data_IF_919194826798
#
_entry.id   IF_919194826798
#
_cell.length_a   1.000
_cell.length_b   1.000
_cell.length_c   1.000
_cell.angle_alpha   90.00
_cell.angle_beta   90.00
_cell.angle_gamma   90.00
#
_symmetry.space_group_name_H-M   'P 1'
#
loop_
_entity.id
_entity.type
_entity.pdbx_description
1 polymer ?
#
# COMPACT_ATOMS: atom_id res chain seq x y z
N UNK A 1 -33.49 -26.07 2.50
CA UNK A 1 -31.98 -26.02 2.85
C UNK A 1 -31.82 -24.77 2.49
N UNK A 2 -30.60 -24.85 3.12
CA UNK A 2 -30.07 -23.54 2.14
C UNK A 2 -28.83 -22.92 2.47
N UNK A 3 -28.27 -22.24 1.58
CA UNK A 3 -26.76 -22.80 1.48
C UNK A 3 -25.79 -22.59 2.06
N UNK A 4 -24.25 -23.03 2.21
CA UNK A 4 -23.09 -23.42 3.60
C UNK A 4 -22.59 -22.02 3.38
N UNK A 5 -23.00 -21.26 3.00
CA UNK A 5 -22.10 -19.63 3.19
C UNK A 5 -22.65 -18.99 4.53
N UNK A 6 -23.51 -19.56 5.33
CA UNK A 6 -23.61 -18.95 6.40
C UNK A 6 -23.57 -19.47 8.01
N UNK A 7 -22.48 -20.26 8.03
CA UNK A 7 -21.79 -21.13 8.90
C UNK A 7 -21.03 -20.41 9.75
N UNK A 8 -21.38 -19.91 10.92
CA UNK A 8 -20.15 -18.93 12.04
C UNK A 8 -19.39 -20.09 12.47
N UNK A 9 -18.07 -19.70 12.43
CA UNK A 9 -17.21 -20.46 12.97
C UNK A 9 -16.89 -20.23 14.49
N UNK A 10 -17.15 -21.28 14.95
CA UNK A 10 -17.18 -21.18 16.42
C UNK A 10 -15.77 -21.58 17.16
N UNK A 11 -15.30 -20.58 17.93
CA UNK A 11 -14.62 -20.81 18.97
C UNK A 11 -14.83 -22.11 19.91
N UNK A 12 -13.22 -22.64 19.95
CA UNK A 12 -13.57 -23.76 21.24
C UNK A 12 -11.97 -23.24 21.60
N UNK A 13 -11.38 -23.64 22.95
CA UNK A 13 -10.69 -23.28 23.87
C UNK A 13 -9.92 -24.75 23.40
N UNK A 14 -8.24 -24.42 24.44
CA UNK A 14 -7.41 -25.53 24.91
C UNK A 14 -7.87 -26.69 25.51
N UNK A 15 -7.15 -27.85 24.73
CA UNK A 15 -6.80 -28.96 25.39
C UNK A 15 -5.22 -29.05 25.51
N UNK A 16 -4.30 -28.93 26.30
CA UNK A 16 -3.47 -29.36 26.57
C UNK A 16 -3.38 -30.99 26.73
N UNK A 17 -2.48 -32.38 26.02
CA UNK A 17 -2.25 -33.12 26.56
C UNK A 17 -1.07 -33.68 26.96
N UNK A 18 -0.30 -33.59 27.56
CA UNK A 18 1.23 -34.13 28.49
C UNK A 18 0.69 -35.82 28.51
N UNK A 19 0.90 -36.66 28.07
CA UNK A 19 1.50 -38.36 28.09
C UNK A 19 2.40 -38.62 27.81
N UNK A 20 3.40 -39.10 28.77
CA UNK A 20 4.89 -39.88 28.74
C UNK A 20 4.86 -41.09 28.10
N UNK A 21 5.79 -41.70 27.96
CA UNK A 21 6.69 -42.98 28.18
C UNK A 21 6.59 -44.13 27.10
N UNK A 22 7.11 -45.45 27.28
CA UNK A 22 7.93 -45.53 27.41
C UNK A 22 9.07 -46.31 26.32
N UNK A 23 10.41 -46.41 26.20
CA UNK A 23 11.16 -47.48 24.90
C UNK A 23 10.83 -48.65 25.06
N UNK A 24 10.97 -49.52 23.94
CA UNK A 24 11.56 -50.64 23.97
C UNK A 24 12.74 -50.92 23.22
N UNK A 25 14.04 -51.19 23.38
CA UNK A 25 15.13 -51.93 22.85
C UNK A 25 15.21 -53.37 22.94
N UNK A 26 16.22 -53.98 21.95
CA UNK A 26 17.23 -55.01 22.12
C UNK A 26 17.11 -56.24 20.46
N UNK A 27 17.69 -57.21 20.26
CA UNK A 27 18.77 -56.53 19.41
C UNK A 27 19.11 -58.23 18.37
N UNK A 28 20.00 -57.88 18.05
CA UNK A 28 20.91 -59.58 17.46
C UNK A 28 21.84 -59.21 16.32
N UNK A 29 23.11 -58.73 16.04
CA UNK A 29 24.13 -59.90 15.62
C UNK A 29 24.18 -60.28 13.99
N UNK A 30 25.19 -60.39 13.28
CA UNK A 30 27.13 -60.58 13.66
C UNK A 30 27.46 -60.79 12.52
N UNK A 31 29.07 -60.81 12.68
CA UNK A 31 29.92 -60.01 13.40
C UNK A 31 31.33 -60.26 12.32
N UNK A 32 32.28 -59.15 11.89
CA UNK A 32 33.65 -59.82 11.40
C UNK A 32 35.05 -58.99 12.04
N UNK A 33 35.51 -59.48 12.93
CA UNK A 33 37.55 -58.65 12.91
C UNK A 33 38.39 -57.64 12.33
N UNK A 34 39.06 -56.77 12.80
CA UNK A 34 39.98 -57.17 14.06
C UNK A 34 41.05 -56.28 14.27
N UNK A 35 41.02 -55.91 15.55
CA UNK A 35 42.34 -55.80 16.06
C UNK A 35 43.47 -54.88 15.61
N UNK A 36 44.36 -54.27 16.74
CA UNK A 36 44.44 -53.08 17.45
C UNK A 36 46.07 -52.47 17.00
N UNK A 37 46.56 -51.09 17.20
CA UNK A 37 47.28 -50.89 18.58
C UNK A 37 47.47 -49.35 18.30
N UNK A 38 47.47 -49.01 19.46
CA UNK A 38 48.05 -48.75 20.84
C UNK A 38 49.41 -46.97 20.14
N UNK A 39 49.17 -45.70 20.95
CA UNK A 39 50.16 -45.37 21.52
C UNK A 39 50.25 -44.23 22.52
N UNK A 40 50.21 -44.57 23.56
CA UNK A 40 50.03 -43.55 24.99
C UNK A 40 51.51 -42.89 25.31
N UNK A 41 51.03 -41.65 25.04
CA UNK A 41 52.44 -40.80 26.41
C UNK A 41 51.56 -39.32 27.00
N UNK A 42 51.96 -39.42 28.02
CA UNK A 42 52.50 -38.82 29.16
C UNK A 42 52.33 -36.75 29.07
N UNK A 43 51.49 -36.19 30.21
CA UNK A 43 51.34 -34.70 29.74
C UNK A 43 52.25 -33.77 30.39
N UNK A 44 52.42 -32.42 29.62
CA UNK A 44 52.37 -31.28 30.82
C UNK A 44 51.79 -30.10 29.93
N UNK A 45 51.11 -29.45 30.86
CA UNK A 45 51.04 -27.41 31.10
C UNK A 45 52.08 -26.65 30.19
N UNK A 46 50.93 -25.65 29.43
CA UNK A 46 50.65 -24.05 30.19
C UNK A 46 49.76 -23.96 29.90
N UNK A 47 49.04 -22.63 30.54
CA UNK A 47 47.65 -22.20 30.18
C UNK A 47 48.06 -20.23 29.60
N UNK A 48 47.34 -20.56 28.70
CA UNK A 48 47.44 -18.63 27.79
C UNK A 48 45.98 -18.90 27.28
N UNK A 49 45.07 -17.48 27.84
CA UNK A 49 43.63 -17.98 26.97
C UNK A 49 43.67 -16.80 26.17
N UNK A 50 43.46 -17.66 24.59
CA UNK A 50 43.61 -16.77 23.41
C UNK A 50 41.77 -17.25 23.02
N UNK A 51 41.12 -16.02 22.84
CA UNK A 51 39.38 -15.44 22.86
C UNK A 51 38.98 -16.61 22.12
N UNK A 52 38.06 -17.11 22.61
CA UNK A 52 36.54 -18.02 21.43
C UNK A 52 36.26 -16.76 21.18
N UNK A 53 36.91 -16.72 19.51
CA UNK A 53 36.01 -15.96 18.38
C UNK A 53 34.68 -16.84 18.47
N UNK A 54 33.69 -16.67 18.70
CA UNK A 54 32.42 -17.58 18.95
C UNK A 54 32.08 -16.99 17.15
N UNK A 55 32.64 -18.34 16.85
CA UNK A 55 31.82 -18.44 15.08
C UNK A 55 30.73 -18.11 14.67
N UNK A 56 30.03 -17.18 14.72
CA UNK A 56 28.62 -17.03 14.44
C UNK A 56 28.68 -17.26 13.22
N UNK A 57 28.45 -18.66 12.53
CA UNK A 57 27.81 -19.27 11.36
C UNK A 57 26.65 -18.67 11.25
N UNK A 58 26.21 -17.35 10.92
CA UNK A 58 25.39 -16.78 10.09
C UNK A 58 24.80 -17.79 8.64
N UNK A 59 23.99 -18.49 9.00
CA UNK A 59 23.30 -19.27 7.92
C UNK A 59 22.26 -18.39 7.80
N UNK A 60 22.59 -17.79 6.30
CA UNK A 60 22.03 -16.79 5.42
C UNK A 60 21.01 -17.48 4.88
N UNK A 61 19.91 -17.41 6.13
CA UNK A 61 19.01 -18.05 4.89
C UNK A 61 18.72 -17.77 3.44
N UNK A 62 19.79 -17.77 2.52
CA UNK A 62 19.34 -17.10 0.76
C UNK A 62 18.00 -17.99 1.00
N UNK A 63 17.06 -16.82 0.24
CA UNK A 63 16.04 -17.33 -0.21
C UNK A 63 16.21 -17.44 -1.32
N UNK A 64 16.18 -18.91 -2.08
CA UNK A 64 16.81 -19.14 -3.35
C UNK A 64 15.84 -18.59 -4.34
N UNK A 65 16.63 -18.20 -5.47
CA UNK A 65 15.46 -17.57 -6.60
C UNK A 65 15.20 -18.67 -7.07
N UNK A 66 13.58 -17.95 -7.68
CA UNK A 66 12.83 -18.87 -8.44
C UNK A 66 12.46 -17.99 -9.65
N UNK A 67 12.57 -18.44 -10.91
CA UNK A 67 11.87 -18.19 -11.76
C UNK A 67 10.43 -18.90 -12.08
N UNK A 68 9.53 -17.65 -11.76
CA UNK A 68 8.22 -17.96 -11.92
C UNK A 68 7.44 -16.89 -12.81
N UNK A 69 6.42 -16.74 -12.85
CA UNK A 69 5.77 -15.64 -13.89
C UNK A 69 5.67 -14.53 -12.59
N UNK A 70 5.33 -13.21 -13.09
CA UNK A 70 5.57 -12.15 -11.76
C UNK A 70 4.36 -12.01 -11.55
N UNK A 71 4.26 -11.86 -10.57
CA UNK A 71 2.87 -12.34 -9.65
C UNK A 71 1.96 -10.88 -9.47
N UNK A 72 2.71 -9.77 -9.75
CA UNK A 72 1.94 -8.48 -9.50
C UNK A 72 1.71 -8.07 -10.62
N UNK A 73 2.12 -8.53 -12.16
CA UNK A 73 1.81 -8.09 -12.87
C UNK A 73 0.37 -7.45 -13.24
N UNK A 74 -0.75 -7.63 -13.05
CA UNK A 74 -1.89 -7.02 -13.11
C UNK A 74 -1.76 -5.67 -11.99
N UNK A 75 -1.43 -5.52 -10.94
CA UNK A 75 -0.92 -3.81 -10.19
C UNK A 75 0.04 -3.25 -11.20
N UNK A 76 0.88 -3.95 -11.50
CA UNK A 76 1.77 -2.72 -12.74
C UNK A 76 1.09 -2.46 -13.64
N UNK A 77 0.50 -3.06 -14.40
CA UNK A 77 -0.35 -3.05 -15.68
C UNK A 77 -1.62 -1.98 -15.18
N UNK A 78 -2.64 -1.98 -13.95
CA UNK A 78 -3.56 -1.04 -13.75
C UNK A 78 -2.66 0.40 -13.66
N UNK A 79 -1.68 0.44 -12.87
CA UNK A 79 -0.73 1.63 -12.84
C UNK A 79 -0.01 2.17 -14.15
N UNK A 80 0.50 0.92 -15.12
CA UNK A 80 0.74 1.64 -16.04
C UNK A 80 0.05 2.09 -17.24
N UNK A 81 -0.56 0.81 -17.52
CA UNK A 81 -1.07 0.97 -18.79
C UNK A 81 -2.13 2.23 -19.33
N UNK A 82 -2.48 2.68 -18.06
CA UNK A 82 -2.94 4.22 -18.40
C UNK A 82 -2.48 5.10 -18.40
N UNK A 83 -1.15 5.02 -17.75
CA UNK A 83 -0.05 6.22 -18.25
C UNK A 83 0.65 6.21 -19.77
N UNK A 84 0.92 4.68 -19.80
CA UNK A 84 1.33 4.90 -21.58
C UNK A 84 0.13 5.31 -22.55
N UNK A 85 -1.03 4.97 -22.37
CA UNK A 85 -2.20 5.74 -23.25
C UNK A 85 -2.09 6.67 -22.99
N UNK A 86 -2.32 7.81 -21.63
CA UNK A 86 -1.48 9.61 -21.63
C UNK A 86 -0.89 9.51 -22.29
N UNK A 87 0.61 8.86 -22.15
CA UNK A 87 2.04 9.45 -23.12
C UNK A 87 1.57 9.25 -24.69
N UNK A 88 1.13 8.17 -24.77
CA UNK A 88 0.61 7.88 -26.25
C UNK A 88 0.09 9.30 -27.23
N UNK A 89 -0.83 9.68 -26.30
CA UNK A 89 -1.71 11.17 -26.22
C UNK A 89 -1.48 12.27 -26.50
N UNK A 90 -0.29 11.98 -25.35
CA UNK A 90 0.52 13.57 -25.61
C UNK A 90 1.70 13.48 -26.47
N UNK A 91 2.13 12.44 -27.16
CA UNK A 91 3.19 12.32 -28.11
C UNK A 91 2.79 12.01 -29.52
N UNK A 92 1.34 11.61 -29.66
CA UNK A 92 0.88 12.09 -31.07
C UNK A 92 1.52 10.40 -31.83
N UNK A 93 0.97 10.90 -32.98
CA UNK A 93 1.59 9.87 -34.36
C UNK A 93 2.98 9.27 -34.36
N UNK A 94 4.07 10.30 -34.24
CA UNK A 94 5.22 9.66 -34.14
C UNK A 94 5.74 9.33 -32.86
N UNK A 95 4.56 9.64 -32.48
CA UNK A 95 5.21 8.00 -31.01
C UNK A 95 4.59 7.13 -31.31
N UNK A 96 3.36 6.89 -31.45
CA UNK A 96 2.58 5.64 -31.97
C UNK A 96 3.23 4.98 -33.30
N UNK A 97 3.46 5.93 -33.88
CA UNK A 97 4.23 5.35 -35.32
C UNK A 97 5.50 4.61 -34.86
N UNK A 98 6.84 5.14 -34.09
CA UNK A 98 7.78 4.60 -33.81
C UNK A 98 7.58 3.61 -33.11
N UNK A 99 6.69 3.73 -31.67
CA UNK A 99 6.65 2.47 -31.19
C UNK A 99 5.95 1.05 -31.70
N UNK A 100 4.65 1.08 -32.79
CA UNK A 100 4.72 0.35 -33.55
C UNK A 100 5.57 -0.71 -34.46
N UNK A 101 6.56 0.22 -35.07
CA UNK A 101 7.49 -0.14 -36.06
C UNK A 101 8.44 -0.90 -35.13
N UNK A 102 9.04 -0.53 -34.12
CA UNK A 102 9.64 -1.24 -33.24
C UNK A 102 9.39 -2.07 -32.43
N UNK A 103 7.90 -2.47 -31.94
CA UNK A 103 7.36 -3.23 -31.15
C UNK A 103 7.18 -4.65 -32.33
N UNK A 104 7.00 -4.22 -33.55
CA UNK A 104 6.80 -5.47 -34.68
C UNK A 104 7.88 -5.76 -34.84
N UNK A 105 9.50 -4.91 -35.18
CA UNK A 105 10.79 -5.63 -35.11
C UNK A 105 11.15 -6.87 -34.04
N UNK A 106 10.83 -5.87 -32.94
CA UNK A 106 11.11 -6.89 -31.68
C UNK A 106 10.02 -8.02 -31.51
N UNK A 107 8.88 -7.93 -32.03
CA UNK A 107 8.11 -9.13 -32.29
C UNK A 107 8.81 -10.21 -33.24
N UNK A 108 8.90 -9.88 -34.00
CA UNK A 108 9.94 -10.66 -35.23
C UNK A 108 11.07 -11.39 -34.74
N UNK A 109 11.41 -10.50 -34.01
CA UNK A 109 13.14 -11.34 -33.45
C UNK A 109 12.83 -11.93 -32.21
N UNK A 110 11.85 -11.99 -31.49
CA UNK A 110 11.14 -12.71 -30.57
C UNK A 110 10.45 -14.25 -30.93
N UNK A 111 9.62 -14.47 -32.24
CA UNK A 111 9.29 -15.07 -33.08
C UNK A 111 10.41 -15.99 -34.00
N UNK A 112 11.86 -15.60 -34.30
CA UNK A 112 12.32 -16.13 -35.04
C UNK A 112 13.84 -16.78 -33.05
N UNK A 113 13.17 -16.37 -32.27
CA UNK A 113 14.32 -17.33 -31.00
C UNK A 113 14.91 -16.66 -30.62
N UNK A 114 15.26 -15.30 -30.84
CA UNK A 114 16.15 -14.44 -30.62
C UNK A 114 15.85 -13.43 -29.60
N UNK A 115 15.40 -14.41 -28.60
CA UNK A 115 15.34 -13.31 -27.22
C UNK A 115 16.56 -12.25 -26.47
N UNK A 116 17.25 -12.45 -26.85
CA UNK A 116 18.56 -10.96 -26.90
C UNK A 116 18.36 -9.57 -27.46
N UNK A 117 17.95 -9.75 -28.88
CA UNK A 117 17.30 -9.05 -29.94
C UNK A 117 16.19 -8.28 -29.82
N UNK A 118 15.13 -9.39 -29.25
CA UNK A 118 13.77 -9.00 -28.63
C UNK A 118 14.12 -8.49 -27.61
N UNK A 119 14.66 -8.48 -26.63
CA UNK A 119 14.80 -7.59 -25.43
C UNK A 119 15.63 -6.00 -25.62
N UNK A 120 16.72 -6.02 -26.62
CA UNK A 120 17.29 -5.13 -26.55
C UNK A 120 16.46 -3.96 -27.85
N UNK A 121 15.57 -4.73 -28.34
CA UNK A 121 14.39 -4.05 -29.78
C UNK A 121 12.85 -3.16 -29.16
N UNK A 122 12.88 -4.02 -28.17
CA UNK A 122 11.85 -3.67 -26.70
C UNK A 122 12.40 -2.23 -26.24
N UNK A 123 13.73 -2.12 -25.64
CA UNK A 123 14.40 -0.27 -24.91
C UNK A 123 14.72 -0.04 -26.05
N UNK A 124 15.13 -0.15 -27.70
CA UNK A 124 15.66 0.41 -28.73
C UNK A 124 13.99 1.78 -28.92
N UNK A 125 13.33 0.34 -29.13
CA UNK A 125 11.95 1.16 -29.95
C UNK A 125 11.60 2.36 -28.69
N UNK A 126 11.61 1.91 -27.22
CA UNK A 126 11.27 2.81 -25.77
C UNK A 126 12.11 4.49 -26.15
N UNK A 127 13.00 4.20 -26.43
CA UNK A 127 14.37 4.95 -26.29
C UNK A 127 14.11 5.78 -27.83
N UNK A 128 13.72 5.75 -29.32
CA UNK A 128 13.80 5.92 -29.78
C UNK A 128 11.71 6.63 -29.63
N UNK A 129 11.15 6.18 -29.14
CA UNK A 129 9.87 7.14 -28.72
C UNK A 129 10.04 7.61 -27.92
N UNK A 130 10.91 8.06 -26.68
CA UNK A 130 11.25 9.22 -26.42
C UNK A 130 11.97 10.04 -26.84
N UNK A 131 12.72 9.58 -27.93
CA UNK A 131 13.50 11.09 -28.81
C UNK A 131 12.23 11.77 -29.46
N UNK A 132 11.77 10.44 -30.23
CA UNK A 132 10.62 11.03 -30.77
C UNK A 132 9.14 11.93 -30.39
N UNK A 133 8.95 11.71 -28.63
CA UNK A 133 8.53 12.65 -27.98
C UNK A 133 9.10 13.93 -27.75
N UNK A 134 9.99 14.11 -27.40
CA UNK A 134 11.30 15.39 -27.04
C UNK A 134 10.77 16.23 -28.57
N UNK A 135 11.00 15.76 -29.86
CA UNK A 135 10.38 16.30 -30.91
C UNK A 135 9.41 17.12 -31.56
N UNK A 136 8.39 15.77 -30.79
CA UNK A 136 7.06 16.33 -30.95
C UNK A 136 6.13 16.89 -30.11
N UNK A 137 6.30 16.56 -28.77
CA UNK A 137 5.45 17.33 -27.62
C UNK A 137 6.26 18.61 -27.32
N UNK A 138 4.86 19.56 -27.65
CA UNK A 138 5.56 21.25 -27.50
C UNK A 138 5.55 21.53 -26.11
N UNK A 139 5.77 20.12 -24.82
CA UNK A 139 5.86 21.15 -23.61
C UNK A 139 6.53 22.02 -22.81
N UNK A 140 7.64 22.46 -23.25
CA UNK A 140 8.06 23.73 -22.81
C UNK A 140 7.41 25.20 -23.76
N UNK A 141 6.65 25.01 -24.70
CA UNK A 141 5.55 25.95 -25.07
C UNK A 141 4.35 26.09 -24.23
N UNK A 142 3.67 24.60 -23.98
CA UNK A 142 2.74 24.54 -23.07
C UNK A 142 2.44 24.50 -21.91
N UNK A 143 3.65 25.34 -21.10
CA UNK A 143 3.70 25.67 -20.09
C UNK A 143 4.36 26.48 -20.47
N UNK A 144 5.03 27.59 -20.94
CA UNK A 144 5.44 28.83 -20.75
C UNK A 144 6.61 28.63 -19.94
N UNK A 145 7.01 27.86 -19.83
CA UNK A 145 7.96 27.67 -18.89
C UNK A 145 8.74 26.50 -18.84
N UNK A 146 10.37 26.92 -18.79
CA UNK A 146 11.28 25.62 -19.18
C UNK A 146 11.60 24.65 -18.30
N UNK A 147 11.57 25.39 -16.73
CA UNK A 147 11.58 24.17 -16.14
C UNK A 147 10.67 23.43 -15.43
N UNK A 148 9.54 23.70 -15.77
CA UNK A 148 8.31 22.76 -15.71
C UNK A 148 8.41 22.18 -17.23
N UNK A 149 8.37 22.32 -18.27
CA UNK A 149 8.30 21.92 -19.56
C UNK A 149 9.52 20.76 -19.35
N UNK A 150 10.65 20.90 -18.95
CA UNK A 150 11.83 20.05 -18.35
C UNK A 150 11.39 18.79 -17.02
N UNK A 151 10.26 19.36 -16.37
CA UNK A 151 10.39 18.66 -15.09
C UNK A 151 9.06 17.50 -15.98
N UNK A 152 8.11 18.06 -16.44
CA UNK A 152 7.06 17.26 -17.39
C UNK A 152 8.03 16.45 -18.04
N UNK A 153 8.60 16.48 -18.57
CA UNK A 153 9.39 16.17 -19.78
C UNK A 153 10.05 14.27 -19.42
N UNK A 154 10.99 15.15 -18.16
CA UNK A 154 11.40 14.13 -16.90
C UNK A 154 10.16 13.17 -16.34
N UNK A 155 9.35 13.30 -16.00
CA UNK A 155 8.39 12.59 -15.51
C UNK A 155 7.44 11.73 -16.92
N UNK A 156 7.39 11.91 -17.93
CA UNK A 156 7.02 11.27 -18.90
C UNK A 156 8.72 9.92 -19.30
N UNK A 157 10.00 10.49 -19.57
CA UNK A 157 10.73 9.86 -18.99
C UNK A 157 11.34 8.67 -18.12
N UNK A 158 10.85 9.21 -16.83
CA UNK A 158 11.04 8.18 -15.86
C UNK A 158 9.74 7.48 -16.10
N UNK A 159 8.44 7.76 -16.29
CA UNK A 159 7.54 6.35 -16.58
C UNK A 159 7.62 5.73 -18.04
N UNK A 160 8.35 6.01 -19.33
CA UNK A 160 8.67 5.59 -19.90
C UNK A 160 9.85 4.37 -19.76
N UNK A 161 10.43 4.37 -18.95
CA UNK A 161 11.71 3.86 -18.16
C UNK A 161 10.85 2.69 -17.43
N UNK A 162 9.74 3.29 -16.56
CA UNK A 162 9.74 2.18 -15.71
C UNK A 162 8.54 1.26 -16.67
N UNK A 163 7.83 1.60 -17.76
CA UNK A 163 7.35 0.25 -18.71
C UNK A 163 8.46 -0.27 -19.48
N UNK A 164 9.53 0.20 -19.69
CA UNK A 164 10.67 -0.85 -19.90
C UNK A 164 11.15 -1.62 -18.75
N UNK A 165 11.50 -1.27 -17.99
CA UNK A 165 11.36 -2.10 -16.38
C UNK A 165 10.82 -3.02 -16.08
N UNK A 166 9.10 -2.94 -16.45
CA UNK A 166 8.38 -3.84 -16.33
C UNK A 166 8.15 -4.97 -17.70
N UNK A 167 8.10 -4.46 -18.91
CA UNK A 167 8.66 -5.25 -20.25
C UNK A 167 9.87 -6.44 -19.86
N UNK A 168 11.00 -5.81 -19.17
CA UNK A 168 11.94 -6.38 -18.98
C UNK A 168 11.53 -7.46 -17.85
N UNK A 169 10.67 -7.69 -17.09
CA UNK A 169 10.66 -8.48 -16.22
C UNK A 169 9.95 -9.82 -16.92
N UNK A 170 9.22 -9.94 -17.91
CA UNK A 170 8.60 -10.60 -18.70
C UNK A 170 9.58 -11.27 -19.58
N UNK A 171 10.85 -10.92 -19.81
CA UNK A 171 11.15 -12.13 -20.45
C UNK A 171 12.17 -13.25 -19.92
N UNK A 172 11.91 -14.56 -19.67
CA UNK A 172 12.61 -15.43 -19.09
C UNK A 172 14.15 -15.50 -19.21
N UNK A 173 14.85 -15.23 -20.17
CA UNK A 173 16.14 -15.28 -20.34
C UNK A 173 16.62 -14.73 -19.25
N UNK A 174 16.52 -12.99 -18.87
CA UNK A 174 16.84 -12.20 -17.79
C UNK A 174 16.88 -12.99 -16.51
N UNK A 175 15.70 -13.54 -16.46
CA UNK A 175 15.35 -14.03 -15.03
C UNK A 175 16.32 -15.28 -14.67
N UNK A 176 16.77 -16.07 -16.18
CA UNK A 176 17.96 -17.08 -15.84
C UNK A 176 19.32 -16.54 -16.05
N UNK A 177 19.46 -15.47 -16.20
CA UNK A 177 21.20 -15.51 -16.65
C UNK A 177 21.26 -14.08 -15.26
N UNK A 178 20.27 -13.66 -14.95
CA UNK A 178 20.45 -12.23 -14.05
C UNK A 178 19.56 -11.86 -13.10
N UNK A 179 19.35 -13.36 -12.03
CA UNK A 179 18.30 -13.22 -10.91
C UNK A 179 18.37 -12.06 -9.83
N UNK A 180 19.49 -11.25 -9.86
CA UNK A 180 19.59 -10.10 -9.02
C UNK A 180 19.04 -8.64 -9.56
N UNK A 181 19.23 -8.52 -11.10
CA UNK A 181 19.28 -7.77 -11.68
C UNK A 181 17.39 -8.08 -11.61
N UNK A 182 16.58 -8.64 -11.91
CA UNK A 182 15.17 -9.39 -11.53
C UNK A 182 14.52 -8.55 -10.47
N UNK A 183 15.36 -9.25 -9.18
CA UNK A 183 14.88 -8.84 -8.01
C UNK A 183 15.23 -7.29 -7.52
N UNK A 184 15.64 -6.61 -8.38
CA UNK A 184 16.21 -4.79 -8.43
C UNK A 184 15.32 -4.33 -9.15
N UNK A 185 14.54 -4.68 -10.54
CA UNK A 185 13.65 -4.29 -11.23
C UNK A 185 12.45 -4.58 -10.54
N UNK A 186 11.78 -5.26 -9.40
CA UNK A 186 10.79 -5.51 -9.07
C UNK A 186 10.80 -5.12 -7.76
N UNK A 187 11.80 -4.46 -6.98
CA UNK A 187 11.50 -3.29 -6.16
C UNK A 187 11.94 -2.27 -6.83
N UNK A 188 12.41 -1.54 -7.80
CA UNK A 188 12.32 -0.69 -8.78
C UNK A 188 10.98 0.08 -8.91
N UNK A 189 10.18 -1.31 -9.56
CA UNK A 189 9.23 -0.88 -9.94
C UNK A 189 7.75 -0.64 -8.59
N UNK A 190 8.33 -1.40 -7.35
CA UNK A 190 7.21 -1.00 -6.46
C UNK A 190 7.55 0.53 -5.77
N UNK A 191 8.89 0.32 -5.51
CA UNK A 191 9.36 1.69 -5.37
C UNK A 191 8.90 3.03 -5.87
N UNK A 192 8.84 2.96 -7.28
CA UNK A 192 8.99 4.06 -8.04
C UNK A 192 7.53 4.17 -8.63
N UNK A 193 6.78 3.13 -9.13
CA UNK A 193 5.19 3.36 -10.14
C UNK A 193 4.43 4.23 -8.73
N UNK A 194 4.66 4.24 -7.94
CA UNK A 194 3.28 4.92 -6.59
C UNK A 194 3.30 6.52 -7.30
N UNK A 195 4.88 6.97 -7.54
CA UNK A 195 4.92 8.45 -7.55
C UNK A 195 4.68 8.92 -8.90
N UNK A 196 5.07 8.09 -9.45
CA UNK A 196 4.92 8.37 -11.33
C UNK A 196 3.51 8.11 -12.00
N UNK A 197 2.77 7.54 -11.28
CA UNK A 197 1.78 7.16 -12.33
C UNK A 197 0.62 7.67 -10.98
N UNK A 198 0.57 8.42 -9.43
CA UNK A 198 -0.21 9.16 -9.19
C UNK A 198 -0.37 10.67 -10.04
N UNK A 199 1.40 10.75 -10.40
CA UNK A 199 1.13 12.29 -10.76
C UNK A 199 0.68 12.27 -12.35
N UNK A 200 1.03 11.27 -12.94
CA UNK A 200 0.59 11.10 -14.36
C UNK A 200 -0.87 10.72 -14.71
N UNK A 201 -1.84 10.32 -13.33
CA UNK A 201 -3.47 10.28 -13.50
C UNK A 201 -3.61 12.08 -12.82
N UNK A 202 -3.16 11.94 -12.11
CA UNK A 202 -3.62 13.43 -11.78
C UNK A 202 -3.47 14.63 -12.92
N UNK A 203 -2.58 14.40 -13.44
CA UNK A 203 -2.28 15.43 -15.15
C UNK A 203 -3.28 15.02 -15.86
N UNK A 204 -3.69 14.24 -16.52
CA UNK A 204 -4.59 13.15 -16.99
C UNK A 204 -5.61 13.93 -16.66
N UNK A 205 -6.43 14.18 -15.11
CA UNK A 205 -7.75 14.33 -14.69
C UNK A 205 -7.66 15.78 -14.76
N UNK A 206 -6.89 15.98 -14.62
CA UNK A 206 -6.46 17.78 -14.42
C UNK A 206 -6.62 18.44 -15.94
N UNK A 207 -6.57 17.82 -17.04
CA UNK A 207 -6.25 18.38 -18.17
C UNK A 207 -7.94 17.93 -18.83
N UNK A 208 -8.50 17.20 -18.13
CA UNK A 208 -9.52 17.09 -18.84
C UNK A 208 -10.73 17.58 -17.57
N UNK A 209 -10.96 17.84 -16.34
CA UNK A 209 -11.77 18.63 -15.36
C UNK A 209 -11.59 19.95 -15.16
N UNK A 210 -10.46 20.32 -14.93
CA UNK A 210 -9.44 21.64 -14.57
C UNK A 210 -8.73 21.32 -12.90
N UNK A 211 -8.02 22.24 -12.48
CA UNK A 211 -7.12 22.86 -11.76
C UNK A 211 -7.94 22.40 -10.22
N UNK A 212 -9.10 23.17 -10.04
CA UNK A 212 -9.83 23.50 -8.58
C UNK A 212 -9.62 22.61 -8.08
N UNK A 213 -10.34 21.16 -7.96
CA UNK A 213 -9.47 20.17 -6.87
C UNK A 213 -8.74 19.22 -7.03
N UNK A 214 -7.89 19.82 -7.95
CA UNK A 214 -6.59 18.75 -8.54
C UNK A 214 -6.06 18.30 -7.47
N UNK A 215 -5.83 18.81 -5.88
CA UNK A 215 -5.39 18.50 -4.96
C UNK A 215 -5.65 17.22 -4.39
N UNK A 216 -7.25 17.40 -4.29
CA UNK A 216 -8.07 16.26 -3.78
C UNK A 216 -7.94 14.69 -4.48
N UNK A 217 -7.46 15.10 -6.30
CA UNK A 217 -7.10 14.32 -7.20
C UNK A 217 -6.04 13.24 -6.82
N UNK A 218 -5.45 14.11 -6.66
CA UNK A 218 -3.91 13.81 -6.57
C UNK A 218 -4.15 13.08 -4.75
N UNK A 219 -4.92 13.17 -4.43
CA UNK A 219 -4.88 12.54 -2.64
C UNK A 219 -5.37 11.52 -3.08
N UNK A 220 -6.32 11.24 -3.71
CA UNK A 220 -7.00 10.42 -4.22
C UNK A 220 -6.55 8.73 -4.47
N UNK A 221 -5.84 9.01 -5.89
CA UNK A 221 -4.77 8.55 -6.85
C UNK A 221 -3.56 7.93 -5.59
N UNK A 222 -2.74 8.63 -4.52
CA UNK A 222 -1.77 8.70 -3.78
C UNK A 222 -2.49 7.05 -2.94
N UNK A 223 -3.62 7.60 -2.38
CA UNK A 223 -4.07 6.46 -1.81
C UNK A 223 -4.52 5.11 -2.41
N UNK A 224 -5.03 5.20 -3.64
CA UNK A 224 -5.08 4.06 -3.78
C UNK A 224 -3.78 3.49 -4.96
N UNK A 225 -2.44 3.99 -4.99
CA UNK A 225 -1.58 3.25 -5.42
C UNK A 225 -0.57 2.91 -4.01
N UNK A 226 -0.79 3.67 -2.78
CA UNK A 226 -0.17 3.66 -1.77
C UNK A 226 -0.80 2.07 -1.46
N UNK A 227 -2.22 1.73 -1.45
CA UNK A 227 -3.09 0.27 -1.22
C UNK A 227 -1.84 -1.15 -2.30
N UNK A 228 -2.44 -0.34 -3.28
CA UNK A 228 -1.91 -1.64 -4.13
C UNK A 228 -0.29 -2.20 -3.93
N UNK A 229 0.96 -0.53 -3.82
CA UNK A 229 2.47 -0.79 -3.74
C UNK A 229 3.29 -0.68 -2.01
N UNK A 230 2.17 -0.01 -1.33
CA UNK A 230 3.03 0.36 0.17
C UNK A 230 2.69 -0.86 1.30
N UNK A 231 1.95 -2.10 0.54
CA UNK A 231 1.54 -2.73 1.71
C UNK A 231 2.37 -3.72 1.71
N UNK A 232 3.33 -4.09 2.73
CA UNK A 232 4.28 -5.34 2.45
C UNK A 232 3.70 -6.73 1.85
N UNK A 233 4.62 -7.02 0.81
CA UNK A 233 3.90 -7.77 -0.19
C UNK A 233 5.40 -8.88 -0.47
N UNK A 234 5.63 -10.26 -0.51
CA UNK A 234 6.67 -11.28 -0.91
C UNK A 234 6.94 -10.97 -2.08
N UNK A 235 8.42 -11.26 -2.11
CA UNK A 235 8.93 -11.15 -3.67
C UNK A 235 8.32 -12.06 -4.70
N UNK A 236 7.99 -11.91 -5.96
CA UNK A 236 7.93 -13.02 -6.84
C UNK A 236 9.08 -13.81 -6.84
N UNK A 237 10.16 -13.39 -6.90
CA UNK A 237 11.15 -14.58 -7.69
C UNK A 237 11.92 -14.91 -6.12
N UNK A 238 11.35 -14.91 -5.05
CA UNK A 238 12.17 -15.59 -3.62
C UNK A 238 11.51 -16.36 -3.55
N UNK A 239 12.00 -17.77 -3.33
CA UNK A 239 11.50 -19.49 -3.48
C UNK A 239 10.73 -18.99 -2.26
N UNK A 240 9.29 -19.12 -2.01
CA UNK A 240 8.48 -19.53 -0.70
C UNK A 240 9.11 -20.75 0.13
N UNK A 241 9.44 -20.41 1.36
CA UNK A 241 10.30 -21.21 2.32
C UNK A 241 9.25 -22.03 2.77
N UNK A 242 7.77 -22.82 2.10
CA UNK A 242 6.90 -23.36 2.40
C UNK A 242 7.39 -24.55 3.84
N UNK A 243 7.95 -24.86 4.46
CA UNK A 243 9.09 -25.79 5.47
C UNK A 243 8.84 -24.77 6.61
N UNK A 244 7.99 -24.53 6.94
CA UNK A 244 7.67 -24.35 9.04
C UNK A 244 8.58 -22.91 8.95
N UNK A 245 7.47 -21.71 8.71
CA UNK A 245 7.95 -20.68 9.64
C UNK A 245 7.15 -21.13 10.87
N UNK A 246 8.29 -20.93 12.05
CA UNK A 246 8.36 -21.83 13.19
C UNK A 246 7.53 -20.01 13.84
N UNK A 247 6.45 -20.36 13.92
CA UNK A 247 6.14 -18.38 14.74
C UNK A 247 4.52 -18.30 13.63
N UNK A 248 4.67 -18.40 12.30
CA UNK A 248 3.96 -17.82 11.22
C UNK A 248 4.56 -16.39 10.65
N UNK A 249 5.51 -16.03 11.26
CA UNK A 249 6.11 -14.72 10.58
C UNK A 249 6.97 -14.76 9.80
N UNK A 250 6.81 -13.54 8.36
CA UNK A 250 7.33 -13.88 7.32
C UNK A 250 8.81 -13.24 7.58
N UNK A 251 10.02 -13.84 7.38
CA UNK A 251 11.30 -12.66 7.47
C UNK A 251 10.72 -11.26 6.94
N UNK A 252 11.49 -10.07 7.15
CA UNK A 252 11.91 -8.75 6.70
C UNK A 252 12.43 -9.05 5.53
N UNK A 253 13.10 -9.83 5.08
CA UNK A 253 14.10 -10.13 4.01
C UNK A 253 13.92 -10.64 2.75
N UNK A 254 12.07 -11.03 2.72
CA UNK A 254 11.54 -11.71 1.92
C UNK A 254 10.31 -10.51 1.38
N UNK A 255 10.49 -9.12 1.98
CA UNK A 255 9.69 -8.87 1.27
C UNK A 255 10.01 -7.34 0.33
N UNK A 256 9.56 -7.06 -0.60
CA UNK A 256 9.71 -6.30 -1.99
C UNK A 256 10.62 -4.90 -1.53
N UNK A 257 9.59 -4.24 -0.92
CA UNK A 257 10.02 -3.41 0.10
C UNK A 257 10.80 -3.15 0.96
N UNK A 258 12.16 -2.06 1.62
CA UNK A 258 12.06 -2.21 2.66
C UNK A 258 11.76 -0.83 3.82
N UNK A 259 12.15 -0.68 4.63
CA UNK A 259 11.84 0.59 5.75
C UNK A 259 11.47 2.24 4.85
N UNK A 260 13.05 2.25 3.80
CA UNK A 260 13.44 3.34 3.90
C UNK A 260 12.20 3.58 2.36
N UNK A 261 11.75 2.84 1.77
CA UNK A 261 10.46 3.28 0.28
C UNK A 261 9.48 3.25 1.43
N UNK A 262 8.52 2.45 2.28
CA UNK A 262 7.75 2.19 3.24
C UNK A 262 7.31 4.06 3.88
N UNK A 263 8.88 4.40 4.10
CA UNK A 263 8.62 5.84 4.61
C UNK A 263 8.14 6.91 3.59
N UNK A 264 9.02 6.98 2.32
CA UNK A 264 9.04 7.82 1.35
C UNK A 264 7.38 7.79 0.68
N UNK A 265 6.62 6.60 0.78
CA UNK A 265 5.64 6.08 0.61
C UNK A 265 4.22 6.97 1.70
N UNK A 266 4.81 7.27 2.71
CA UNK A 266 3.91 7.57 3.49
C UNK A 266 4.10 8.81 3.71
N UNK A 267 5.46 9.54 3.12
CA UNK A 267 5.96 10.60 3.01
C UNK A 267 4.91 11.46 2.03
N UNK A 268 4.66 11.09 1.01
CA UNK A 268 4.66 11.41 -0.19
C UNK A 268 2.54 11.27 -0.15
N UNK A 269 1.92 9.85 0.79
CA UNK A 269 0.38 9.63 1.12
C UNK A 269 0.27 10.90 1.66
N UNK A 270 0.85 11.59 2.70
CA UNK A 270 0.63 12.72 3.40
C UNK A 270 0.84 14.11 3.22
N UNK A 271 1.92 14.28 2.65
CA UNK A 271 2.24 15.70 2.40
C UNK A 271 2.32 16.13 0.72
N UNK A 272 2.21 15.25 -0.18
CA UNK A 272 2.30 15.64 -1.10
C UNK A 272 1.14 16.57 -1.78
N UNK A 273 -0.15 15.73 -1.42
CA UNK A 273 -1.88 16.22 -1.66
C UNK A 273 -1.23 18.00 -0.87
N UNK A 274 -0.80 18.47 0.34
CA UNK A 274 -0.82 19.64 1.16
C UNK A 274 -0.24 19.91 0.38
N UNK A 275 1.57 19.66 0.12
CA UNK A 275 2.30 20.52 -0.43
C UNK A 275 1.77 20.78 -1.97
N UNK A 276 0.95 20.60 -2.83
CA UNK A 276 0.84 20.55 -3.71
C UNK A 276 -0.45 21.53 -3.52
N UNK A 277 -1.67 21.57 -2.83
CA UNK A 277 -2.64 22.45 -2.57
C UNK A 277 -2.30 23.94 -2.47
N UNK A 278 -1.36 24.08 -0.91
CA UNK A 278 -0.44 25.03 -0.99
C UNK A 278 0.42 25.86 -1.83
N UNK A 279 0.96 25.08 -2.78
CA UNK A 279 1.54 25.29 -3.94
C UNK A 279 0.88 26.39 -5.05
N UNK A 280 -0.29 25.35 -5.48
CA UNK A 280 -1.13 25.62 -6.38
C UNK A 280 -2.13 27.03 -5.80
N UNK A 281 -2.58 27.37 -4.51
CA UNK A 281 -3.53 28.34 -4.04
C UNK A 281 -2.71 29.24 -3.04
N UNK A 282 -1.43 29.59 -3.14
CA UNK A 282 -0.49 30.05 -1.53
C UNK A 282 -1.72 31.70 -1.56
N UNK A 283 -1.93 32.48 -2.54
CA UNK A 283 -2.34 33.40 -2.13
C UNK A 283 -3.93 33.70 -1.56
N UNK A 284 -4.18 32.22 -1.23
CA UNK A 284 -5.56 32.23 -0.57
C UNK A 284 -5.85 31.40 0.69
N UNK A 285 -4.53 30.64 0.60
CA UNK A 285 -4.90 29.32 2.23
C UNK A 285 -5.57 30.13 3.35
N UNK A 286 -5.11 31.19 3.92
CA UNK A 286 -5.73 32.11 5.11
C UNK A 286 -6.71 32.64 4.77
N UNK A 287 -7.06 33.00 3.75
CA UNK A 287 -8.37 33.93 3.56
C UNK A 287 -9.89 33.44 3.93
N UNK A 288 -9.41 32.51 4.35
CA UNK A 288 -11.16 32.05 4.94
C UNK A 288 -10.81 29.94 5.64
N UNK A 289 -12.04 30.29 6.75
CA UNK A 289 -11.94 29.24 7.18
C UNK A 289 -12.20 27.83 6.46
N UNK A 290 -12.58 27.68 5.18
CA UNK A 290 -12.59 27.01 4.59
C UNK A 290 -11.57 26.20 3.85
N UNK A 291 -10.42 27.35 3.60
CA UNK A 291 -9.10 26.74 2.74
C UNK A 291 -8.35 26.30 3.94
N UNK A 292 -8.45 26.75 5.20
CA UNK A 292 -8.05 26.16 6.28
C UNK A 292 -8.64 24.68 6.78
N UNK A 293 -9.60 24.47 6.58
CA UNK A 293 -10.22 22.89 6.58
C UNK A 293 -9.98 22.24 5.52
N UNK A 294 -9.61 22.59 4.30
CA UNK A 294 -8.69 21.89 2.97
C UNK A 294 -7.44 21.45 3.37
N UNK A 295 -6.50 22.46 3.65
CA UNK A 295 -5.36 22.06 4.14
C UNK A 295 -5.48 20.74 5.20
N UNK A 296 -6.33 20.86 6.35
CA UNK A 296 -6.48 19.89 7.23
C UNK A 296 -7.33 18.78 6.86
N UNK A 297 -7.98 18.82 5.90
CA UNK A 297 -8.80 17.68 5.19
C UNK A 297 -7.23 16.61 4.38
N UNK A 298 -6.89 17.24 3.74
CA UNK A 298 -6.08 17.05 3.08
C UNK A 298 -4.58 16.10 3.41
N UNK A 299 -4.35 16.57 5.26
CA UNK A 299 -3.50 15.81 5.84
C UNK A 299 -4.12 14.62 6.59
N UNK A 300 -5.57 14.71 6.83
CA UNK A 300 -5.96 13.87 7.99
C UNK A 300 -6.74 12.95 7.38
N UNK A 301 -7.43 12.96 6.03
CA UNK A 301 -8.29 11.79 5.35
C UNK A 301 -7.19 10.67 4.79
N UNK A 302 -5.77 10.89 4.48
CA UNK A 302 -4.46 10.36 4.21
C UNK A 302 -4.21 9.72 5.62
N UNK A 303 -3.90 10.67 6.48
CA UNK A 303 -3.62 9.81 7.68
C UNK A 303 -4.60 8.94 8.21
N UNK A 304 -5.87 9.42 8.35
CA UNK A 304 -6.63 7.89 8.82
C UNK A 304 -6.77 6.97 7.65
N UNK A 305 -6.45 6.80 6.65
CA UNK A 305 -6.10 5.81 5.67
C UNK A 305 -4.94 5.08 5.58
N UNK A 306 -4.17 5.88 6.24
CA UNK A 306 -2.93 5.12 6.71
C UNK A 306 -3.20 4.62 7.75
N UNK A 307 -3.64 4.71 8.79
CA UNK A 307 -3.82 4.14 9.90
C UNK A 307 -5.02 3.18 9.75
N UNK A 308 -5.97 3.09 9.01
CA UNK A 308 -6.59 2.29 8.68
C UNK A 308 -6.09 0.87 7.71
N UNK A 309 -4.73 0.95 6.59
CA UNK A 309 -3.80 0.38 6.29
C UNK A 309 -3.37 -0.28 6.85
N UNK A 310 -2.94 0.64 7.96
CA UNK A 310 -1.98 -0.63 8.97
C UNK A 310 -2.60 -1.62 9.89
N UNK A 311 -3.74 -1.51 9.45
CA UNK A 311 -4.76 -3.02 10.19
C UNK A 311 -4.30 -4.34 9.15
N UNK A 312 -3.33 -4.03 7.66
CA UNK A 312 -2.76 -4.91 6.72
C UNK A 312 -1.25 -4.51 6.89
N UNK A 313 -0.62 -4.36 8.03
CA UNK A 313 0.27 -4.29 7.78
C UNK A 313 1.09 -2.69 7.18
N UNK A 314 0.54 -1.90 6.71
CA UNK A 314 1.03 -0.93 6.18
C UNK A 314 2.41 -0.07 6.98
N UNK A 315 2.28 -0.10 8.14
CA UNK A 315 2.93 0.40 9.11
C UNK A 315 4.20 -0.91 9.64
N UNK A 316 4.23 -1.45 8.98
CA UNK A 316 5.02 -2.61 9.35
C UNK A 316 6.49 -2.13 9.76
N UNK A 317 7.27 -1.27 9.18
CA UNK A 317 8.64 -0.44 9.00
C UNK A 317 8.70 0.47 10.46
N UNK A 318 7.72 0.99 11.41
CA UNK A 318 7.71 2.25 12.03
C UNK A 318 7.77 0.81 13.83
N UNK A 319 7.10 0.28 13.89
CA UNK A 319 7.27 -0.73 15.02
C UNK A 319 6.89 -1.90 15.02
N UNK A 320 7.17 -3.09 15.25
CA UNK A 320 6.93 -4.46 15.42
C UNK A 320 5.52 -4.97 16.51
N UNK A 321 5.79 -4.16 17.57
CA UNK A 321 4.78 -4.19 18.68
C UNK A 321 3.52 -4.01 18.33
N UNK A 322 2.72 -5.08 18.43
CA UNK A 322 1.12 -5.14 17.76
C UNK A 322 0.78 -4.31 18.97
N UNK A 323 0.60 -4.37 19.87
CA UNK A 323 -0.06 -3.92 21.04
C UNK A 323 0.42 -1.76 20.80
N UNK A 324 1.69 -1.54 20.34
CA UNK A 324 1.68 -0.06 20.13
C UNK A 324 1.21 0.73 19.01
N UNK A 325 0.65 -0.57 18.02
CA UNK A 325 0.57 -0.07 16.51
C UNK A 325 -1.17 0.51 16.69
N UNK A 326 -1.70 -0.64 17.52
CA UNK A 326 -2.80 -0.89 17.98
C UNK A 326 -3.28 0.59 19.04
N UNK A 327 -3.04 0.50 19.88
CA UNK A 327 -3.27 2.16 20.53
C UNK A 327 -2.55 3.44 19.77
N UNK A 328 -1.54 3.26 18.87
CA UNK A 328 -1.33 4.51 17.50
C UNK A 328 -2.53 4.56 16.69
N UNK A 329 -2.89 3.16 16.29
CA UNK A 329 -4.58 3.60 15.06
C UNK A 329 -5.16 3.93 16.36
N UNK A 330 -6.04 3.54 17.39
CA UNK A 330 -7.19 3.70 17.64
C UNK A 330 -6.96 5.16 18.36
N UNK A 331 -5.95 5.93 19.05
CA UNK A 331 -5.56 7.22 19.51
C UNK A 331 -5.22 8.09 18.41
N UNK A 332 -4.73 8.01 17.35
CA UNK A 332 -4.31 9.30 16.36
C UNK A 332 -5.74 8.86 15.13
N UNK A 333 -6.26 7.59 14.84
CA UNK A 333 -7.62 7.43 14.19
C UNK A 333 -8.75 8.21 15.03
N UNK A 334 -8.96 8.20 16.12
CA UNK A 334 -9.86 8.97 16.22
C UNK A 334 -9.41 10.78 16.70
N UNK A 335 -8.43 11.05 16.85
CA UNK A 335 -8.11 12.70 16.54
C UNK A 335 -8.35 13.16 15.00
N UNK A 336 -7.74 11.92 14.26
CA UNK A 336 -8.10 12.42 12.60
C UNK A 336 -9.22 12.58 12.63
N UNK A 337 -10.38 11.97 12.96
CA UNK A 337 -11.30 11.60 12.71
C UNK A 337 -12.39 13.06 13.05
N UNK A 338 -12.16 12.85 14.59
CA UNK A 338 -12.70 14.29 14.96
C UNK A 338 -11.99 15.48 14.08
N UNK A 339 -11.10 15.54 13.69
CA UNK A 339 -10.63 16.90 12.67
C UNK A 339 -10.98 17.10 11.09
N UNK A 340 -11.21 15.14 10.88
CA UNK A 340 -12.37 15.65 9.34
C UNK A 340 -13.98 15.93 9.46
N UNK A 341 -14.08 15.26 10.38
CA UNK A 341 -15.71 15.55 10.97
C UNK A 341 -16.24 16.90 11.07
N UNK A 342 -15.12 17.79 11.77
CA UNK A 342 -15.27 19.09 12.15
C UNK A 342 -14.97 20.10 10.86
N UNK A 343 -14.20 19.84 10.15
CA UNK A 343 -13.55 19.92 8.69
C UNK A 343 -14.88 19.75 7.94
N UNK A 344 -15.45 18.84 8.05
CA UNK A 344 -16.56 18.79 6.78
C UNK A 344 -18.18 19.23 7.15
N UNK A 345 -18.41 19.34 8.81
CA UNK A 345 -19.33 20.17 9.48
C UNK A 345 -19.49 21.76 8.80
N UNK A 346 -18.20 22.13 9.16
CA UNK A 346 -17.83 23.59 8.53
C UNK A 346 -17.80 23.95 7.13
N UNK A 347 -17.36 23.43 6.51
CA UNK A 347 -17.25 23.38 4.86
C UNK A 347 -18.33 23.02 3.90
N UNK A 348 -19.26 21.87 4.56
CA UNK A 348 -20.48 21.09 3.83
C UNK A 348 -21.83 21.27 4.24
N UNK A 349 -21.38 20.85 5.89
CA UNK A 349 -23.01 20.96 6.72
C UNK A 349 -23.67 22.37 6.91
N UNK A 350 -22.36 22.87 7.52
CA UNK A 350 -23.31 24.83 7.77
C UNK A 350 -23.14 25.32 6.81
N UNK A 351 -22.17 25.42 6.05
CA UNK A 351 -21.65 25.89 4.45
C UNK A 351 -22.91 26.36 3.14
N UNK A 352 -23.23 25.22 3.16
CA UNK A 352 -23.84 24.20 1.74
C UNK A 352 -24.97 24.01 2.38
N UNK A 353 -25.43 23.42 3.27
CA UNK A 353 -26.93 22.74 3.87
C UNK A 353 -27.50 23.79 5.30
N UNK A 354 -27.14 24.29 5.47
CA UNK A 354 -27.27 25.17 6.92
C UNK A 354 -28.28 25.68 6.76
N UNK A 355 -29.20 26.13 5.33
CA UNK A 355 -30.19 26.28 5.38
C UNK A 355 -31.84 25.24 5.06
N UNK A 356 -30.92 23.97 5.32
CA UNK A 356 -31.95 23.22 5.75
C UNK A 356 -32.17 22.57 7.37
N UNK A 357 -31.21 23.04 7.85
CA UNK A 357 -31.58 22.79 9.35
C UNK A 357 -32.34 23.44 10.00
N UNK A 358 -33.22 22.83 10.53
CA UNK A 358 -34.50 23.00 10.99
C UNK A 358 -34.60 23.68 12.95
N UNK A 359 -33.56 23.21 13.53
CA UNK A 359 -33.36 23.47 14.74
C UNK A 359 -32.15 25.11 14.86
N UNK A 360 -32.74 26.04 15.70
CA UNK A 360 -32.20 27.16 16.05
C UNK A 360 -30.92 26.84 16.44
N UNK A 361 -29.85 27.86 16.60
CA UNK A 361 -28.33 27.48 17.43
C UNK A 361 -28.81 28.33 18.52
N UNK A 362 -28.17 27.35 20.12
CA UNK A 362 -26.86 26.97 19.75
C UNK A 362 -26.96 25.05 19.58
N UNK A 363 -28.12 24.78 18.97
CA UNK A 363 -28.75 23.45 19.54
C UNK A 363 -28.24 22.62 18.03
N UNK A 364 -28.30 23.57 16.70
CA UNK A 364 -28.18 22.73 15.80
C UNK A 364 -26.43 22.15 15.80
N UNK A 365 -25.49 22.94 15.92
CA UNK A 365 -24.13 22.66 16.49
C UNK A 365 -23.67 21.17 16.91
N UNK A 366 -24.46 21.05 18.58
CA UNK A 366 -24.48 20.19 19.08
C UNK A 366 -24.87 18.74 18.31
N UNK A 367 -26.09 18.74 18.12
CA UNK A 367 -27.05 17.69 17.17
C UNK A 367 -26.31 17.38 15.76
N UNK A 368 -25.95 18.59 15.46
CA UNK A 368 -24.94 17.85 13.76
C UNK A 368 -23.94 17.66 14.31
N UNK A 369 -22.92 18.08 15.24
CA UNK A 369 -21.93 17.16 15.68
C UNK A 369 -21.64 15.83 16.52
N UNK A 370 -22.53 15.56 16.84
CA UNK A 370 -23.43 14.51 18.13
C UNK A 370 -23.79 13.06 16.74
N UNK A 371 -24.61 13.44 15.42
CA UNK A 371 -24.35 12.68 14.19
C UNK A 371 -23.60 12.32 13.82
N UNK A 372 -22.56 13.45 13.31
CA UNK A 372 -21.37 13.56 12.27
C UNK A 372 -20.48 12.47 13.23
N UNK A 373 -19.97 12.94 13.60
CA UNK A 373 -19.02 12.08 14.80
C UNK A 373 -19.51 10.81 15.37
N UNK A 374 -20.75 10.71 15.69
CA UNK A 374 -21.40 9.25 16.17
C UNK A 374 -21.40 8.18 15.13
N UNK A 375 -21.74 8.62 13.66
CA UNK A 375 -21.95 8.18 13.03
C UNK A 375 -20.51 7.11 12.29
N UNK A 376 -19.31 8.91 12.18
CA UNK A 376 -18.32 8.37 11.78
C UNK A 376 -17.08 7.60 12.59
N UNK A 377 -17.51 7.44 14.30
CA UNK A 377 -17.00 6.72 15.50
C UNK A 377 -17.88 5.48 15.00
N UNK A 378 -18.56 5.41 14.75
CA UNK A 378 -19.45 3.72 14.69
C UNK A 378 -19.14 3.01 13.15
N UNK A 379 -19.31 4.08 12.60
CA UNK A 379 -18.13 3.48 11.37
C UNK A 379 -16.50 2.94 11.41
N UNK A 380 -15.82 3.59 12.13
CA UNK A 380 -14.56 3.35 12.34
C UNK A 380 -14.45 2.00 13.27
N UNK A 381 -15.34 2.13 14.04
CA UNK A 381 -15.45 1.28 15.72
C UNK A 381 -15.86 -0.28 14.54
N UNK A 382 -16.75 -0.71 13.62
CA UNK A 382 -16.99 -1.50 12.31
C UNK A 382 -15.81 -1.76 12.00
N UNK A 383 -15.43 -1.26 11.06
CA UNK A 383 -14.24 -0.99 10.30
C UNK A 383 -12.75 -1.90 10.93
N UNK A 384 -12.85 -1.49 12.26
CA UNK A 384 -11.71 -1.96 13.02
C UNK A 384 -11.77 -3.23 13.43
N UNK A 385 -12.99 -3.55 13.59
CA UNK A 385 -13.38 -4.97 14.59
C UNK A 385 -13.43 -4.88 15.76
N UNK A 386 -13.83 -3.87 16.59
CA UNK A 386 -14.05 -3.52 17.79
C UNK A 386 -15.01 -3.88 18.43
N UNK A 387 -16.34 -4.43 18.04
CA UNK A 387 -17.49 -5.14 18.28
C UNK A 387 -17.01 -5.96 18.14
N UNK A 388 -16.40 -6.66 19.35
CA UNK A 388 -16.09 -8.43 19.66
C UNK A 388 -17.26 -8.80 20.23
N UNK A 389 -17.82 -8.50 21.70
CA UNK A 389 -18.14 -9.04 22.52
C UNK A 389 -19.88 -8.23 22.54
N UNK A 390 -20.59 -9.21 23.22
CA UNK A 390 -22.21 -8.70 24.26
C UNK A 390 -22.27 -7.72 24.41
N UNK A 391 -21.21 -6.95 25.45
CA UNK A 391 -21.48 -6.07 25.85
C UNK A 391 -21.13 -4.94 25.19
N UNK A 392 -20.04 -4.98 24.12
CA UNK A 392 -19.65 -3.77 23.29
C UNK A 392 -20.87 -3.63 21.74
N UNK A 393 -21.33 -4.90 21.87
CA UNK A 393 -22.73 -5.08 20.97
C UNK A 393 -23.72 -4.12 21.40
N UNK A 394 -23.74 -3.99 22.74
CA UNK A 394 -25.40 -3.46 23.34
C UNK A 394 -25.02 -2.09 23.64
N UNK A 395 -23.90 -1.38 24.11
CA UNK A 395 -23.09 -0.01 23.91
C UNK A 395 -23.30 0.60 22.86
N UNK A 396 -23.09 -0.42 21.73
CA UNK A 396 -22.75 0.20 20.31
C UNK A 396 -24.59 0.92 19.49
N UNK A 397 -25.36 -0.59 19.99
CA UNK A 397 -26.76 -0.48 19.31
C UNK A 397 -26.94 0.78 20.09
N UNK A 398 -26.92 1.01 21.36
CA UNK A 398 -27.70 2.35 22.50
C UNK A 398 -27.19 3.70 22.14
N UNK A 399 -25.86 3.54 21.13
CA UNK A 399 -25.22 4.94 20.64
C UNK A 399 -25.31 5.18 19.67
N UNK A 400 -25.29 4.33 18.48
CA UNK A 400 -26.29 4.02 16.93
C UNK A 400 -27.66 4.67 17.76
N UNK A 401 -28.62 4.60 18.16
CA UNK A 401 -30.02 4.75 18.32
C UNK A 401 -29.91 6.34 18.83
N UNK A 402 -29.03 6.61 19.61
CA UNK A 402 -28.75 8.23 20.00
C UNK A 402 -28.69 9.08 18.79
N UNK A 403 -27.34 8.58 18.15
CA UNK A 403 -26.95 9.47 16.96
C UNK A 403 -27.59 9.26 16.14
N UNK A 404 -28.76 8.62 15.91
CA UNK A 404 -29.89 8.36 15.00
C UNK A 404 -30.54 9.13 15.09
N UNK A 405 -31.38 9.30 16.44
CA UNK A 405 -32.48 10.09 16.74
C UNK A 405 -31.98 11.80 16.89
N UNK A 406 -30.58 12.29 16.77
CA UNK A 406 -29.90 13.71 17.22
C UNK A 406 -29.99 13.58 15.42
N UNK A 407 -29.72 12.99 14.52
CA UNK A 407 -30.00 13.19 13.02
C UNK A 407 -31.27 13.49 12.24
N UNK A 408 -32.01 12.19 13.08
CA UNK A 408 -33.51 13.23 12.51
C UNK A 408 -34.35 14.18 13.24
N UNK A 409 -33.95 14.60 14.22
CA UNK A 409 -34.50 16.17 14.78
C UNK A 409 -33.72 17.12 14.22
N UNK A 410 -32.46 16.89 13.48
CA UNK A 410 -31.27 17.78 12.52
C UNK A 410 -32.26 17.94 11.05
N UNK A 411 -32.90 16.99 10.76
CA UNK A 411 -33.88 17.30 9.54
C UNK A 411 -35.44 17.48 9.54
N UNK A 412 -35.66 17.55 11.19
CA UNK A 412 -36.89 18.00 11.44
C UNK A 412 -37.63 16.88 11.12
N UNK A 413 -37.62 15.31 11.12
CA UNK A 413 -38.41 14.96 11.13
C UNK A 413 -39.34 14.62 12.42
N UNK A 414 -40.82 14.15 11.90
CA UNK A 414 -41.75 14.50 13.10
C UNK A 414 -41.30 13.84 14.80
N UNK A 415 -41.66 14.36 15.71
CA UNK A 415 -41.04 13.55 16.80
C UNK A 415 -42.18 12.69 17.12
N UNK A 416 -43.48 12.59 16.76
CA UNK A 416 -44.15 11.67 16.99
C UNK A 416 -43.86 9.67 16.41
N UNK A 417 -43.40 10.06 15.02
CA UNK A 417 -42.62 9.01 14.60
C UNK A 417 -41.07 8.67 14.90
N UNK A 418 -40.69 9.30 15.62
CA UNK A 418 -39.19 9.16 16.40
C UNK A 418 -39.58 8.32 17.58
N UNK A 419 -40.52 8.45 18.58
CA UNK A 419 -41.19 8.08 19.50
C UNK A 419 -41.58 6.73 19.24
N UNK A 420 -42.45 6.02 18.18
CA UNK A 420 -43.47 5.66 17.85
C UNK A 420 -42.61 4.25 17.05
N UNK A 421 -41.50 4.73 16.72
CA UNK A 421 -40.00 3.28 16.33
C UNK A 421 -39.50 3.08 17.51
N UNK A 422 -39.30 4.46 18.57
CA UNK A 422 -38.33 3.90 19.95
C UNK A 422 -39.60 2.79 20.97
N UNK A 423 -40.19 2.95 20.32
CA UNK A 423 -41.70 1.93 21.16
C UNK A 423 -42.01 0.69 20.25
N UNK A 424 -40.85 0.77 19.59
CA UNK A 424 -40.51 -0.97 18.42
C UNK A 424 -39.83 -1.46 18.46
N UNK A 425 -38.46 -0.90 18.97
CA UNK A 425 -37.44 -1.21 19.41
C UNK A 425 -37.38 -1.84 20.99
#
# INVERSE_FOLDING_TARGET
MIPPELQTRSFRPYIASSISSPSFSSPSSSSSSSFPTSSAYSPNQNPNPNSHFSSHSTSSSRSRFSASSFAHNTRVALALVPCAAFLLDLGGAPVVATLTLGLMIAYILDSLNFKSGAFFGVWASLIAAQIAFFFSSSLIFTFNSIPLGLLAAFLCAQTNFLIGAWASLQFKWIQLENPTIVLALERLLFACVPFAASSIFTWATISAVGMQNAAYYLMIFNCVFYWMFAIPRVSSFKSKQELKYHGGEVPDDNFILSPLEGCFHTLNLLFFPLVFHVASHYSVIFSSAASVCDLLLLFFIPFLFQLYSSTRGALWWVTKKANQLHSIRVVNGAVALVVIVICLEVRVVFHSFGRYIQIPPPLNYLLVTLTMLGGAAGAGATALGMISDAFSSVAFTALAVIVSSAGAIVVGFPLLVCILIFLRL
#
